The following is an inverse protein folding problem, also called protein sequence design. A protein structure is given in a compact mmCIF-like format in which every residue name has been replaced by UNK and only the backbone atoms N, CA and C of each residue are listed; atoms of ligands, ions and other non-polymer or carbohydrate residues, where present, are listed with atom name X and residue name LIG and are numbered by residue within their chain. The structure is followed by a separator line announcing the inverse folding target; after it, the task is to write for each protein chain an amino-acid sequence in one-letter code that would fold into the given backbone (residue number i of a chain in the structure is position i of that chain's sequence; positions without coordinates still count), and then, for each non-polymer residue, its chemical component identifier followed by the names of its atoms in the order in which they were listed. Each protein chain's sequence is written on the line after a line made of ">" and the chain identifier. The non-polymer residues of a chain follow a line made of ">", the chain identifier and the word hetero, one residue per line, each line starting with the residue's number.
data_IF_078586682530
#
_entry.id   IF_078586682530
#
_cell.length_a   1.000
_cell.length_b   1.000
_cell.length_c   1.000
_cell.angle_alpha   90.00
_cell.angle_beta   90.00
_cell.angle_gamma   90.00
#
_symmetry.space_group_name_H-M   'P 1'
#
loop_
_entity.id
_entity.type
_entity.pdbx_description
1 polymer ?
#
# COMPACT_ATOMS: atom_id res chain seq x y z
N UNK A 1 28.59 -35.10 -11.50
CA UNK A 1 27.90 -32.90 -10.80
C UNK A 1 26.32 -33.28 -11.44
N UNK A 2 26.03 -33.91 -12.81
CA UNK A 2 24.89 -33.75 -13.32
C UNK A 2 23.47 -33.91 -12.28
N UNK A 3 23.52 -34.98 -11.82
CA UNK A 3 22.38 -35.98 -11.00
C UNK A 3 22.23 -35.52 -9.72
N UNK A 4 22.93 -34.18 -8.89
CA UNK A 4 22.47 -33.61 -7.97
C UNK A 4 21.56 -32.28 -7.81
N UNK A 5 20.95 -32.19 -9.40
CA UNK A 5 20.11 -30.75 -9.58
C UNK A 5 19.34 -32.06 -10.16
N UNK A 6 18.93 -32.65 -10.97
CA UNK A 6 17.80 -32.84 -10.76
C UNK A 6 16.24 -33.00 -9.79
N UNK A 7 16.22 -33.20 -8.89
CA UNK A 7 15.18 -32.84 -7.71
C UNK A 7 14.92 -31.40 -7.35
N UNK A 8 15.87 -31.00 -7.24
CA UNK A 8 15.83 -29.16 -7.42
C UNK A 8 15.21 -28.64 -8.34
N UNK A 9 15.51 -29.42 -9.74
CA UNK A 9 14.75 -28.54 -11.33
C UNK A 9 13.42 -29.13 -10.89
N UNK A 10 13.08 -30.23 -10.76
CA UNK A 10 11.51 -31.16 -10.66
C UNK A 10 11.17 -30.03 -9.53
N UNK A 11 11.44 -30.17 -8.43
CA UNK A 11 10.61 -29.07 -7.23
C UNK A 11 10.25 -27.77 -7.62
N UNK A 12 10.91 -26.94 -8.60
CA UNK A 12 10.84 -25.55 -8.97
C UNK A 12 9.51 -25.66 -9.96
N UNK A 13 9.94 -26.41 -10.80
CA UNK A 13 8.91 -26.79 -11.71
C UNK A 13 7.31 -27.31 -11.36
N UNK A 14 7.34 -27.99 -10.19
CA UNK A 14 6.48 -28.53 -9.61
C UNK A 14 5.29 -27.39 -9.51
N UNK A 15 4.39 -27.22 -10.20
CA UNK A 15 3.35 -26.52 -9.81
C UNK A 15 2.58 -26.66 -8.30
N UNK A 16 2.76 -27.72 -8.01
CA UNK A 16 1.63 -27.91 -6.45
C UNK A 16 2.72 -27.48 -5.33
N UNK A 17 4.04 -27.81 -5.63
CA UNK A 17 5.10 -27.17 -4.74
C UNK A 17 5.19 -25.89 -4.71
N UNK A 18 5.06 -25.12 -6.21
CA UNK A 18 5.10 -23.80 -6.34
C UNK A 18 4.10 -23.14 -5.74
N UNK A 19 2.59 -23.10 -6.05
CA UNK A 19 1.52 -22.77 -4.80
C UNK A 19 1.39 -22.95 -3.29
N UNK A 20 1.81 -24.26 -2.98
CA UNK A 20 1.82 -24.18 -1.89
C UNK A 20 2.81 -23.78 -0.68
N UNK A 21 4.31 -23.95 -1.52
CA UNK A 21 4.99 -23.75 -0.27
C UNK A 21 5.56 -22.29 -0.25
N UNK A 22 6.04 -21.62 1.00
CA UNK A 22 6.41 -20.80 0.78
C UNK A 22 7.64 -20.07 0.38
N UNK A 23 7.92 -19.20 -0.13
CA UNK A 23 9.77 -18.58 -0.69
C UNK A 23 10.46 -18.30 0.77
N UNK A 24 11.82 -18.79 1.33
CA UNK A 24 12.55 -18.97 2.28
C UNK A 24 13.20 -17.89 2.01
N UNK A 25 13.34 -17.54 1.02
CA UNK A 25 14.66 -16.64 0.78
C UNK A 25 14.56 -15.10 1.04
N UNK A 26 15.23 -14.04 0.69
CA UNK A 26 15.64 -13.27 1.08
C UNK A 26 14.23 -12.22 0.45
N UNK A 27 13.39 -11.32 0.40
CA UNK A 27 12.29 -10.45 -0.68
C UNK A 27 13.12 -10.21 -1.71
N UNK A 28 12.58 -10.21 -2.69
CA UNK A 28 13.24 -9.87 -3.55
C UNK A 28 12.98 -8.31 -4.06
N UNK A 29 13.58 -7.47 -4.72
CA UNK A 29 13.22 -5.85 -4.79
C UNK A 29 14.09 -5.23 -3.57
N UNK A 30 15.43 -4.66 -4.58
CA UNK A 30 16.15 -3.78 -3.35
C UNK A 30 15.33 -2.31 -2.97
N UNK A 31 16.16 -2.00 -2.33
CA UNK A 31 14.95 -0.27 -2.08
C UNK A 31 14.96 0.55 -2.92
N UNK A 32 14.10 0.78 -3.88
CA UNK A 32 14.29 2.02 -4.73
C UNK A 32 13.71 3.60 -3.80
N UNK A 33 14.48 4.02 -3.00
CA UNK A 33 14.10 5.38 -2.18
C UNK A 33 13.35 6.80 -3.25
N UNK A 34 12.66 7.13 -2.87
CA UNK A 34 11.94 8.15 -3.11
C UNK A 34 12.91 9.18 -3.54
N UNK A 35 12.79 10.05 -4.90
CA UNK A 35 13.72 10.80 -5.09
C UNK A 35 13.35 12.21 -3.90
N UNK A 36 14.84 12.67 -3.40
CA UNK A 36 15.22 13.81 -2.22
C UNK A 36 14.43 15.03 -3.06
N UNK A 37 13.58 15.62 -2.14
CA UNK A 37 13.40 17.19 -2.63
C UNK A 37 13.94 17.61 -2.50
N UNK A 38 14.05 18.95 -3.34
CA UNK A 38 15.27 20.35 -3.39
C UNK A 38 15.20 21.16 -2.35
N UNK A 39 13.51 21.47 -1.98
CA UNK A 39 13.36 23.01 -1.30
C UNK A 39 12.29 22.43 -0.30
N UNK A 40 12.10 23.10 0.43
CA UNK A 40 10.68 23.10 1.35
C UNK A 40 9.29 23.09 1.04
N UNK A 41 8.54 22.05 1.43
CA UNK A 41 7.03 21.94 0.96
C UNK A 41 6.71 22.11 -0.41
N UNK A 42 8.23 21.16 -1.26
CA UNK A 42 8.09 20.82 -2.73
C UNK A 42 7.41 20.00 -2.60
N UNK A 43 7.49 18.48 -1.96
CA UNK A 43 7.09 17.76 -1.65
C UNK A 43 6.47 17.22 -0.42
N UNK A 44 5.32 16.73 -0.30
CA UNK A 44 4.29 16.75 0.70
C UNK A 44 3.63 14.97 0.80
N UNK A 45 3.94 14.70 2.05
CA UNK A 45 3.03 13.22 2.51
C UNK A 45 1.96 13.57 2.84
N UNK A 46 0.89 12.77 2.88
CA UNK A 46 -0.44 13.14 3.55
C UNK A 46 -1.12 11.72 4.08
N UNK A 47 -1.50 11.53 5.28
CA UNK A 47 -2.23 10.50 5.97
C UNK A 47 -3.18 10.80 6.72
N UNK A 48 -4.44 10.17 7.18
CA UNK A 48 -5.00 10.14 8.41
C UNK A 48 -4.94 9.44 9.29
N UNK A 49 -5.01 10.11 10.12
CA UNK A 49 -5.06 9.15 11.97
C UNK A 49 -6.40 9.17 12.32
N UNK A 50 -7.47 7.96 12.23
CA UNK A 50 -8.52 7.64 12.79
C UNK A 50 -8.86 6.84 13.81
N UNK A 51 -9.83 6.49 14.21
CA UNK A 51 -9.91 5.71 15.55
C UNK A 51 -9.99 6.37 16.79
N UNK A 52 -9.48 7.98 16.63
CA UNK A 52 -9.37 8.73 18.07
C UNK A 52 -10.84 8.86 18.77
N UNK A 53 -10.94 8.72 20.09
CA UNK A 53 -12.07 8.93 21.12
C UNK A 53 -12.62 10.69 20.21
N UNK A 54 -13.91 10.70 20.57
CA UNK A 54 -14.23 11.90 20.31
C UNK A 54 -14.15 13.05 20.85
N UNK A 55 -13.76 14.43 20.13
CA UNK A 55 -12.75 15.52 20.92
C UNK A 55 -13.38 16.53 20.60
N UNK A 56 -14.05 17.76 20.92
CA UNK A 56 -15.09 18.48 20.53
C UNK A 56 -15.83 18.20 19.12
N UNK A 57 -16.25 17.08 18.91
CA UNK A 57 -16.57 16.68 17.84
C UNK A 57 -15.81 16.01 16.88
N UNK A 58 -14.34 16.12 16.66
CA UNK A 58 -13.67 15.71 16.24
C UNK A 58 -13.07 14.03 16.55
N UNK A 59 -12.75 13.51 15.41
CA UNK A 59 -12.49 11.84 15.67
C UNK A 59 -11.39 11.81 14.45
N UNK A 60 -10.81 12.57 13.21
CA UNK A 60 -9.68 12.20 12.79
C UNK A 60 -8.98 13.47 12.80
N UNK A 61 -7.92 13.14 12.17
CA UNK A 61 -6.08 14.17 12.00
C UNK A 61 -6.06 13.82 10.37
N UNK A 62 -5.83 14.97 9.82
CA UNK A 62 -4.97 14.98 8.47
C UNK A 62 -4.03 15.49 8.86
N UNK A 63 -2.72 14.42 8.67
CA UNK A 63 -1.54 15.12 9.34
C UNK A 63 -0.66 15.23 7.51
N UNK A 64 -0.02 16.01 7.72
CA UNK A 64 0.62 16.88 6.16
C UNK A 64 1.88 16.98 6.72
N UNK A 65 2.84 15.90 6.08
CA UNK A 65 4.27 16.67 6.56
C UNK A 65 4.98 16.56 5.49
N UNK A 66 6.11 17.53 5.46
CA UNK A 66 7.41 18.14 4.37
C UNK A 66 8.31 17.21 4.10
N UNK A 67 8.50 16.15 3.29
CA UNK A 67 9.08 15.59 2.97
C UNK A 67 11.17 15.87 3.54
N UNK A 68 11.10 17.38 2.87
CA UNK A 68 12.33 17.72 3.14
C UNK A 68 12.53 18.27 4.62
N UNK A 69 12.19 19.24 4.79
CA UNK A 69 12.28 19.90 6.56
C UNK A 69 11.57 18.92 7.64
N UNK A 70 10.55 17.84 7.15
CA UNK A 70 10.15 17.01 8.36
C UNK A 70 8.84 18.25 8.73
N UNK A 71 8.61 19.13 8.80
CA UNK A 71 7.59 19.97 9.10
C UNK A 71 6.16 19.38 8.94
N UNK A 72 5.06 20.16 10.19
CA UNK A 72 4.16 18.97 10.25
C UNK A 72 3.17 19.98 9.85
N UNK A 73 1.50 19.53 9.61
CA UNK A 73 0.69 20.19 10.04
C UNK A 73 -0.40 19.37 10.45
N UNK A 74 -1.14 19.31 11.43
CA UNK A 74 -2.03 18.85 11.96
C UNK A 74 -3.77 19.10 12.22
N UNK A 75 -4.39 18.95 10.91
CA UNK A 75 -5.48 19.16 10.88
C UNK A 75 -6.88 18.54 11.66
N UNK A 76 -7.81 18.89 12.46
CA UNK A 76 -8.80 17.83 13.20
C UNK A 76 -9.84 18.19 12.40
N UNK A 77 -10.66 16.64 12.05
CA UNK A 77 -12.07 16.39 11.29
C UNK A 77 -12.44 15.93 11.52
N UNK A 78 -14.02 15.75 11.79
CA UNK A 78 -15.04 15.62 11.97
C UNK A 78 -15.06 13.81 11.49
N UNK A 79 -14.49 13.19 10.62
CA UNK A 79 -14.36 12.13 9.79
C UNK A 79 -13.51 12.42 8.78
N UNK A 80 -13.40 11.09 8.25
CA UNK A 80 -12.41 10.24 6.76
C UNK A 80 -13.34 11.76 5.65
N UNK A 81 -12.28 12.93 5.19
CA UNK A 81 -13.46 13.55 4.62
C UNK A 81 -13.05 12.89 2.70
N UNK A 82 -14.32 13.61 2.09
CA UNK A 82 -13.79 12.98 0.50
C UNK A 82 -13.09 14.09 -0.40
N UNK A 83 -12.88 13.30 -1.23
CA UNK A 83 -11.49 14.06 -1.99
C UNK A 83 -11.65 15.24 -2.21
N UNK A 84 -13.18 15.99 -2.40
CA UNK A 84 -12.88 17.47 -2.85
C UNK A 84 -12.75 18.29 -1.17
N UNK A 85 -13.44 17.55 -0.41
CA UNK A 85 -12.96 18.13 0.89
C UNK A 85 -11.36 18.12 1.15
N UNK A 86 -10.85 17.30 1.11
CA UNK A 86 -9.45 17.08 1.28
C UNK A 86 -8.80 17.90 0.30
N UNK A 87 -8.62 17.90 -0.76
CA UNK A 87 -8.23 19.03 -1.56
C UNK A 87 -8.61 20.77 -1.12
N UNK A 88 -9.35 21.13 -0.35
CA UNK A 88 -10.11 22.05 0.08
C UNK A 88 -9.25 22.07 1.46
N UNK A 89 -8.99 22.05 2.37
CA UNK A 89 -8.13 21.17 3.34
C UNK A 89 -6.55 21.89 3.06
N UNK A 90 -6.07 20.86 1.62
CA UNK A 90 -4.64 20.94 1.63
C UNK A 90 -4.33 22.85 0.64
N UNK A 91 -5.50 23.20 0.23
CA UNK A 91 -5.05 24.95 0.30
C UNK A 91 -5.25 26.01 0.80
N UNK A 92 -6.45 25.72 1.63
CA UNK A 92 -6.33 26.65 3.18
C UNK A 92 -5.35 26.14 4.53
N UNK A 93 -4.94 25.12 4.77
CA UNK A 93 -3.93 24.82 5.87
C UNK A 93 -2.78 24.98 5.24
N UNK A 94 -2.39 24.28 3.79
CA UNK A 94 -1.03 24.06 3.65
C UNK A 94 -0.33 24.96 2.40
N UNK A 95 -1.21 24.96 1.47
CA UNK A 95 -0.93 25.86 0.10
C UNK A 95 -1.18 27.59 0.21
N UNK A 96 -2.20 27.58 1.44
CA UNK A 96 -1.75 28.95 1.78
C UNK A 96 -0.86 29.88 2.05
N UNK A 97 -0.35 28.81 2.60
CA UNK A 97 1.19 29.16 4.05
C UNK A 97 2.29 28.99 3.09
N UNK A 98 2.46 27.67 2.00
CA UNK A 98 4.11 27.17 1.82
C UNK A 98 3.76 27.65 0.10
N UNK A 99 2.50 27.32 -0.35
CA UNK A 99 2.26 27.58 -2.20
C UNK A 99 2.40 26.13 -2.24
N UNK A 100 2.05 25.87 -3.86
CA UNK A 100 1.46 24.75 -4.41
C UNK A 100 2.99 23.57 -4.07
N UNK A 101 2.95 22.17 -3.86
CA UNK A 101 4.10 21.48 -3.92
C UNK A 101 4.08 20.98 -5.47
N UNK A 102 5.05 20.03 -5.95
CA UNK A 102 5.69 19.52 -6.95
C UNK A 102 5.38 18.21 -6.54
N UNK A 103 5.07 17.50 -5.45
CA UNK A 103 4.76 15.86 -5.82
C UNK A 103 3.29 15.91 -4.42
N UNK A 104 2.61 15.30 -4.38
CA UNK A 104 1.65 15.31 -3.17
C UNK A 104 1.80 13.28 -3.17
N UNK A 105 2.16 12.69 -2.09
CA UNK A 105 2.52 11.49 -1.83
C UNK A 105 1.32 11.06 -0.72
N UNK A 106 0.29 10.25 -0.86
CA UNK A 106 -0.40 9.59 -0.38
C UNK A 106 -0.87 8.49 -0.05
N UNK A 107 -0.91 7.36 0.86
CA UNK A 107 -1.80 5.89 0.49
C UNK A 107 -3.16 5.95 -0.06
N UNK A 108 -3.23 4.73 -0.63
CA UNK A 108 -3.87 4.13 -1.49
C UNK A 108 -6.07 3.96 -0.57
N UNK A 109 -5.96 5.21 -0.14
CA UNK A 109 -7.54 5.17 0.81
C UNK A 109 -8.08 5.66 -0.48
N UNK A 110 -9.24 5.63 -0.62
CA UNK A 110 -10.36 6.03 -1.52
C UNK A 110 -10.57 7.32 -2.04
N UNK A 111 -10.13 7.87 -0.76
CA UNK A 111 -10.67 9.72 -1.09
C UNK A 111 -9.17 9.83 -1.72
N UNK A 112 -8.31 9.22 -2.79
CA UNK A 112 -6.95 9.78 -3.22
C UNK A 112 -7.05 9.25 -4.16
N UNK A 113 -7.74 8.14 -4.59
CA UNK A 113 -7.70 7.43 -5.82
C UNK A 113 -9.23 7.86 -6.86
N UNK A 114 -9.92 8.41 -5.82
CA UNK A 114 -10.96 9.06 -6.97
C UNK A 114 -10.38 9.93 -7.63
N UNK A 115 -11.27 10.18 -8.99
CA UNK A 115 -10.97 11.33 -10.24
C UNK A 115 -10.95 12.54 -10.18
N UNK A 116 -11.31 12.66 -9.03
CA UNK A 116 -11.63 14.40 -8.97
C UNK A 116 -10.15 14.17 -8.20
N UNK A 117 -9.30 13.80 -7.47
CA UNK A 117 -8.32 13.90 -6.80
C UNK A 117 -7.09 13.97 -7.82
N UNK A 118 -6.99 13.21 -8.59
CA UNK A 118 -6.06 12.71 -10.05
C UNK A 118 -6.58 14.68 -10.77
N UNK A 119 -7.74 14.92 -11.13
CA UNK A 119 -8.05 16.33 -11.73
C UNK A 119 -7.77 17.22 -11.26
N UNK A 120 -7.91 17.36 -9.71
CA UNK A 120 -7.20 18.72 -8.89
C UNK A 120 -5.99 18.51 -9.00
N UNK A 121 -4.83 17.75 -9.23
CA UNK A 121 -3.28 17.36 -9.44
C UNK A 121 -3.10 17.66 -10.62
N UNK A 122 -3.50 17.15 -11.76
CA UNK A 122 -3.36 17.67 -12.60
C UNK A 122 -4.04 19.47 -13.07
N UNK A 123 -4.56 19.68 -12.50
CA UNK A 123 -4.94 21.37 -12.60
C UNK A 123 -3.79 21.72 -11.62
N UNK A 124 -3.25 21.50 -10.80
CA UNK A 124 -2.12 22.15 -10.19
C UNK A 124 -0.69 22.09 -10.86
N UNK A 125 -0.53 20.95 -11.38
CA UNK A 125 0.42 20.85 -11.88
C UNK A 125 1.36 20.32 -11.24
N UNK A 126 0.95 19.13 -10.06
CA UNK A 126 1.34 18.77 -9.00
C UNK A 126 1.26 17.07 -9.68
N UNK A 127 2.26 16.13 -8.72
CA UNK A 127 2.25 14.89 -9.34
C UNK A 127 1.43 14.13 -8.26
N UNK A 128 0.53 13.37 -8.80
CA UNK A 128 0.21 12.32 -7.20
C UNK A 128 0.71 11.15 -7.58
N UNK A 129 1.50 10.75 -6.42
CA UNK A 129 1.99 9.74 -5.92
C UNK A 129 1.01 9.07 -5.11
N UNK A 130 0.61 7.59 -5.65
CA UNK A 130 0.03 6.77 -4.45
C UNK A 130 1.11 5.64 -4.23
N UNK A 131 0.95 5.48 -3.12
CA UNK A 131 1.93 4.29 -2.24
C UNK A 131 1.73 2.70 -3.23
N UNK A 132 1.90 1.94 -2.98
CA UNK A 132 1.86 0.68 -3.65
C UNK A 132 0.70 -0.10 -1.97
N UNK A 133 -0.34 -0.33 -2.43
CA UNK A 133 -0.63 -1.00 -1.42
C UNK A 133 0.12 -2.04 -0.69
N UNK A 134 0.13 -2.16 0.64
CA UNK A 134 0.86 -2.88 1.50
C UNK A 134 2.20 -3.08 1.08
N UNK A 135 3.08 -1.48 0.88
CA UNK A 135 4.44 -1.39 1.09
C UNK A 135 4.29 -0.41 1.77
N UNK A 136 4.33 -0.14 3.09
CA UNK A 136 4.18 0.95 3.91
C UNK A 136 5.33 1.97 3.62
N UNK A 137 6.43 1.20 3.35
CA UNK A 137 7.78 1.75 3.39
C UNK A 137 7.70 3.37 2.26
N UNK A 138 6.72 3.34 1.37
CA UNK A 138 6.72 4.29 0.75
C UNK A 138 6.45 5.33 1.34
N UNK A 139 5.45 5.46 2.58
CA UNK A 139 4.97 6.73 3.43
C UNK A 139 5.21 6.57 4.28
N UNK A 140 6.61 5.98 4.87
CA UNK A 140 7.21 5.52 6.00
C UNK A 140 7.37 6.99 6.75
N UNK A 141 7.43 8.36 6.00
CA UNK A 141 7.56 9.39 7.49
C UNK A 141 6.30 10.25 7.47
N UNK A 142 5.28 9.55 7.11
CA UNK A 142 4.08 10.10 7.88
C UNK A 142 3.60 9.20 8.70
N UNK A 143 4.27 8.43 8.29
CA UNK A 143 3.61 6.95 9.53
C UNK A 143 4.66 7.04 10.64
N UNK A 144 5.75 7.47 10.37
CA UNK A 144 6.52 7.94 11.84
C UNK A 144 6.11 8.92 12.21
N UNK A 145 5.95 10.25 11.64
CA UNK A 145 5.26 11.35 12.58
C UNK A 145 4.11 11.23 12.94
N UNK A 146 3.03 10.02 12.61
CA UNK A 146 1.89 9.35 13.04
C UNK A 146 1.57 8.86 14.14
N UNK A 147 3.03 7.52 14.80
CA UNK A 147 3.42 7.21 15.88
C UNK A 147 4.05 8.18 16.78
N UNK A 148 5.08 9.13 16.59
CA UNK A 148 5.07 10.19 17.65
C UNK A 148 4.38 10.91 18.01
N UNK A 149 3.49 11.49 16.90
CA UNK A 149 2.01 12.36 17.31
C UNK A 149 1.30 11.31 18.36
N UNK A 150 1.27 10.14 17.95
CA UNK A 150 0.34 9.00 18.98
C UNK A 150 0.95 9.05 20.25
N UNK A 151 2.61 9.06 20.36
CA UNK A 151 2.56 9.18 21.69
C UNK A 151 3.23 10.90 23.07
N UNK A 152 3.00 11.49 22.07
CA UNK A 152 2.52 13.00 22.15
C UNK A 152 1.22 13.38 22.80
N UNK A 153 0.19 12.58 21.92
CA UNK A 153 -1.13 12.48 22.24
C UNK A 153 -1.03 11.50 23.76
N UNK A 154 -0.90 10.42 23.88
CA UNK A 154 -1.02 9.76 25.19
C UNK A 154 -0.16 10.60 26.17
N UNK A 155 0.54 11.23 26.33
CA UNK A 155 1.63 12.29 27.57
C UNK A 155 0.51 13.22 27.84
N UNK A 156 -0.39 14.03 26.77
CA UNK A 156 -0.53 15.28 27.19
C UNK A 156 -1.99 15.08 27.45
N UNK A 157 -2.65 14.03 26.61
CA UNK A 157 -4.32 13.73 27.15
C UNK A 157 -4.35 11.95 28.15
N UNK A 158 -3.42 12.30 28.41
CA UNK A 158 -3.30 10.73 29.43
C UNK A 158 -4.44 11.02 30.56
N UNK A 159 -4.67 11.90 31.24
CA UNK A 159 -5.93 12.32 32.14
C UNK A 159 -6.94 12.36 31.37
N UNK A 160 -7.09 13.33 30.73
CA UNK A 160 -8.66 13.43 29.74
C UNK A 160 -8.15 13.27 28.17
N UNK A 161 -8.24 12.39 27.58
CA UNK A 161 -8.63 11.67 26.27
C UNK A 161 -9.09 12.40 25.03
N UNK A 162 -10.38 12.80 25.46
CA UNK A 162 -11.33 13.76 24.77
C UNK A 162 -10.54 15.12 24.41
N UNK A 163 -9.84 15.64 24.98
CA UNK A 163 -9.37 16.97 24.78
C UNK A 163 -8.29 17.13 23.69
N UNK A 164 -7.96 15.88 23.13
CA UNK A 164 -6.63 15.91 22.09
C UNK A 164 -6.42 17.31 20.96
N UNK A 165 -7.81 17.30 20.98
CA UNK A 165 -8.06 18.49 19.89
C UNK A 165 -7.48 19.85 20.22
N UNK A 166 -7.76 19.89 21.48
CA UNK A 166 -7.30 21.70 21.59
C UNK A 166 -5.77 21.54 21.75
N UNK A 167 -5.24 20.10 22.05
CA UNK A 167 -3.32 20.37 21.87
C UNK A 167 -3.37 20.61 20.96
N UNK A 168 -3.95 19.80 20.00
CA UNK A 168 -2.86 19.93 18.23
C UNK A 168 -1.97 21.00 17.92
N UNK A 169 -2.22 21.98 18.20
CA UNK A 169 -1.90 23.58 17.49
C UNK A 169 -0.22 23.34 18.49
N UNK A 170 -0.39 22.87 19.66
CA UNK A 170 0.67 22.78 20.46
C UNK A 170 1.75 21.22 20.54
N UNK A 171 1.33 20.46 20.14
CA UNK A 171 2.16 19.26 19.25
C UNK A 171 2.41 19.66 18.32
N UNK A 172 2.38 20.28 17.21
CA UNK A 172 2.55 20.57 16.15
C UNK A 172 3.73 21.47 16.21
N UNK A 173 3.49 22.68 16.62
CA UNK A 173 4.33 23.71 17.19
C UNK A 173 5.83 22.98 17.68
N UNK A 174 5.65 21.97 18.61
CA UNK A 174 6.63 21.36 19.78
C UNK A 174 7.58 20.54 18.74
N UNK A 175 6.54 19.73 18.00
CA UNK A 175 7.14 19.02 16.43
C UNK A 175 7.74 19.15 15.79
N UNK A 176 7.75 20.63 15.44
CA UNK A 176 8.49 21.77 14.36
C UNK A 176 9.41 22.61 14.78
N UNK A 177 9.88 22.52 16.28
CA UNK A 177 10.62 22.65 17.39
C UNK A 177 11.91 22.24 16.91
N UNK A 178 11.41 20.79 17.31
CA UNK A 178 12.07 19.62 17.89
C UNK A 178 13.31 19.49 17.23
N UNK A 179 14.93 19.77 17.56
CA UNK A 179 15.85 19.39 17.18
C UNK A 179 15.69 17.90 16.44
N UNK A 180 15.79 17.73 15.34
CA UNK A 180 16.70 15.98 14.95
C UNK A 180 17.98 16.15 14.99
N UNK A 181 17.99 14.50 15.99
CA UNK A 181 19.41 14.07 16.58
C UNK A 181 20.16 13.72 15.12
N UNK A 182 19.32 13.35 13.78
CA UNK A 182 20.34 12.93 12.84
C UNK A 182 20.32 14.31 11.42
N UNK A 183 19.64 15.15 12.00
CA UNK A 183 20.09 16.72 10.99
C UNK A 183 20.51 17.73 11.91
N UNK A 184 20.75 17.30 13.43
CA UNK A 184 20.77 18.60 14.23
C UNK A 184 20.39 19.81 13.94
N UNK A 185 19.09 19.72 13.16
CA UNK A 185 18.14 21.14 12.31
C UNK A 185 16.93 20.60 13.56
N UNK A 186 15.96 21.68 13.66
CA UNK A 186 14.30 21.48 13.73
C UNK A 186 13.98 21.62 12.49
N UNK A 187 12.48 21.15 12.46
CA UNK A 187 11.61 20.96 11.11
C UNK A 187 11.53 22.59 10.74
N UNK A 188 11.42 23.74 11.51
CA UNK A 188 11.25 25.23 11.80
C UNK A 188 12.28 25.87 11.24
N UNK A 189 13.61 25.25 11.41
CA UNK A 189 14.85 26.04 10.86
C UNK A 189 15.31 25.30 9.78
N UNK A 190 15.32 24.48 9.05
CA UNK A 190 14.82 23.89 7.92
C UNK A 190 14.06 24.14 7.08
N UNK A 191 12.75 24.58 7.21
CA UNK A 191 11.56 24.99 6.44
C UNK A 191 11.77 26.70 5.96
N UNK A 192 11.71 27.40 7.03
CA UNK A 192 11.62 28.61 7.65
C UNK A 192 13.19 29.29 7.33
N UNK A 193 14.38 28.63 7.98
CA UNK A 193 15.99 29.02 8.11
C UNK A 193 16.26 29.79 9.05
N UNK A 194 15.24 29.41 10.14
CA UNK A 194 15.19 30.22 11.50
C UNK A 194 14.31 29.05 11.61
N UNK A 195 14.87 29.40 13.57
CA UNK A 195 13.91 28.75 15.06
C UNK A 195 12.95 29.80 15.41
N UNK A 196 11.63 29.77 15.27
CA UNK A 196 10.79 30.78 16.12
C UNK A 196 10.65 30.52 17.75
N UNK A 197 10.98 32.01 18.07
CA UNK A 197 11.36 31.88 19.46
C UNK A 197 9.54 32.06 20.06
N UNK A 198 9.65 30.74 21.26
CA UNK A 198 8.25 30.85 22.08
C UNK A 198 8.08 32.07 22.66
N UNK A 199 9.43 32.70 23.17
CA UNK A 199 9.09 33.60 24.12
C UNK A 199 9.77 34.55 24.07
N UNK A 200 9.64 36.50 23.86
CA UNK A 200 10.26 36.87 23.34
C UNK A 200 11.75 37.18 24.35
N UNK A 201 12.36 36.97 25.18
CA UNK A 201 13.78 36.99 25.66
C UNK A 201 14.80 35.76 24.78
N UNK A 202 14.10 35.19 23.90
CA UNK A 202 14.72 34.47 23.33
C UNK A 202 15.19 35.07 22.25
N UNK A 203 15.02 36.39 21.90
CA UNK A 203 15.14 36.83 20.41
C UNK A 203 16.69 36.85 20.29
N UNK A 204 17.44 35.96 19.51
CA UNK A 204 19.25 36.43 18.99
C UNK A 204 19.05 37.97 18.24
N UNK A 205 20.09 38.47 18.51
CA UNK A 205 20.39 39.84 17.99
C UNK A 205 20.08 40.00 16.44
N UNK A 206 19.58 41.23 16.13
CA UNK A 206 19.42 41.47 14.81
C UNK A 206 20.36 41.33 13.82
N UNK A 207 19.92 40.07 12.76
CA UNK A 207 21.05 39.46 11.89
C UNK A 207 20.42 40.46 10.26
N UNK A 208 21.68 40.89 9.96
CA UNK A 208 21.32 41.53 8.45
C UNK A 208 20.73 40.57 7.68
N UNK A 209 19.89 41.10 6.72
CA UNK A 209 19.50 39.94 5.72
C UNK A 209 20.27 39.56 4.99
N UNK A 210 21.55 39.57 4.07
CA UNK A 210 22.40 39.35 3.90
C UNK A 210 22.84 37.86 4.41
N UNK A 211 22.82 37.66 6.22
CA UNK A 211 23.46 36.82 6.48
C UNK A 211 22.38 35.79 7.66
N UNK A 212 21.03 36.46 7.19
CA UNK A 212 19.83 35.70 7.34
C UNK A 212 19.94 34.33 5.63
N UNK A 213 19.71 35.20 4.81
CA UNK A 213 19.85 34.43 3.79
C UNK A 213 21.51 33.49 3.36
N UNK A 214 22.41 33.78 4.16
CA UNK A 214 23.31 33.44 3.76
C UNK A 214 23.02 32.07 4.89
N UNK A 215 21.80 31.88 6.30
CA UNK A 215 22.10 31.28 7.48
C UNK A 215 20.74 30.03 6.59
N UNK A 216 20.15 30.54 5.80
CA UNK A 216 18.90 29.65 5.42
C UNK A 216 19.70 28.94 4.14
N UNK A 217 20.26 29.23 3.07
CA UNK A 217 21.03 28.33 2.08
C UNK A 217 21.84 27.42 2.80
N UNK A 218 22.53 27.49 3.53
CA UNK A 218 23.40 26.55 4.39
C UNK A 218 22.68 25.25 5.15
N UNK A 219 21.43 26.24 5.76
CA UNK A 219 20.53 25.16 6.55
C UNK A 219 20.15 24.29 5.54
N UNK A 220 19.31 24.76 4.40
CA UNK A 220 19.20 24.06 3.35
C UNK A 220 19.98 22.81 2.82
N UNK A 221 21.56 23.37 2.77
CA UNK A 221 22.25 22.36 1.93
C UNK A 221 23.02 21.07 2.87
N UNK A 222 22.41 21.53 3.94
CA UNK A 222 23.23 20.87 5.23
C UNK A 222 21.69 19.50 5.64
N UNK A 223 20.51 20.24 5.64
CA UNK A 223 19.33 19.43 5.36
C UNK A 223 19.08 18.68 4.20
N UNK A 224 19.65 19.02 3.03
CA UNK A 224 19.53 18.23 1.81
C UNK A 224 20.54 16.98 1.89
N UNK A 225 21.90 16.95 2.64
CA UNK A 225 22.91 16.69 2.46
C UNK A 225 22.66 14.94 3.56
N UNK A 226 21.97 15.68 4.55
CA UNK A 226 21.44 14.59 6.05
C UNK A 226 19.99 13.73 5.45
N UNK A 227 19.72 14.23 4.48
CA UNK A 227 18.19 13.59 3.52
C UNK A 227 19.30 12.49 2.87
N UNK A 228 20.16 12.34 2.00
CA UNK A 228 21.01 11.84 1.47
C UNK A 228 21.51 10.61 1.92
N UNK A 229 22.37 11.28 2.86
CA UNK A 229 23.22 10.44 3.93
C UNK A 229 21.88 9.38 4.55
N UNK A 230 20.88 9.74 5.47
CA UNK A 230 20.10 9.26 5.81
C UNK A 230 18.73 8.18 4.93
N UNK A 231 18.93 8.36 3.74
CA UNK A 231 18.64 7.37 2.49
C UNK A 231 19.72 6.56 1.71
N UNK A 232 20.72 7.25 1.42
CA UNK A 232 21.91 5.86 1.69
C UNK A 232 21.64 5.04 2.63
N UNK A 233 22.10 5.50 4.08
CA UNK A 233 22.19 4.44 4.97
C UNK A 233 20.90 3.53 5.16
N UNK A 234 19.44 4.27 5.17
CA UNK A 234 18.52 3.51 5.31
C UNK A 234 17.95 2.48 3.70
N UNK A 235 19.07 2.72 2.58
CA UNK A 235 19.02 1.64 1.51
C UNK A 235 19.92 0.60 1.81
N UNK A 236 20.98 0.42 2.17
CA UNK A 236 22.09 -0.27 3.10
C UNK A 236 21.73 -0.91 4.28
N UNK A 237 20.73 -0.66 4.73
CA UNK A 237 20.43 -1.50 6.24
C UNK A 237 19.16 -2.24 5.41
N UNK A 238 18.14 -1.83 4.77
CA UNK A 238 17.58 -2.40 3.75
C UNK A 238 17.46 -3.76 3.37
N UNK A 239 18.81 -3.02 2.37
CA UNK A 239 19.32 -4.17 1.67
C UNK A 239 19.68 -5.56 1.86
N UNK A 240 20.38 -4.97 2.91
CA UNK A 240 21.19 -6.29 3.79
C UNK A 240 20.19 -7.81 4.04
N UNK A 241 19.23 -7.68 3.85
CA UNK A 241 18.38 -8.21 4.08
C UNK A 241 17.07 -8.58 2.75
N UNK A 242 17.64 -7.86 1.55
CA UNK A 242 16.56 -8.24 0.33
C UNK A 242 18.15 -8.74 -0.85
N UNK A 243 17.44 -9.24 -2.00
CA UNK A 243 18.31 -9.26 -2.83
C UNK A 243 17.56 -8.59 -3.96
N UNK A 244 18.60 -8.81 -4.96
CA UNK A 244 18.22 -7.72 -6.64
C UNK A 244 17.20 -8.67 -6.85
N UNK A 245 15.90 -7.40 -7.52
CA UNK A 245 14.69 -8.09 -8.14
C UNK A 245 15.47 -8.88 -9.73
N UNK A 246 15.11 -9.84 -10.13
CA UNK A 246 14.94 -10.88 -10.89
C UNK A 246 14.30 -10.03 -11.85
N UNK A 247 15.40 -10.15 -13.26
CA UNK A 247 14.59 -9.20 -14.54
C UNK A 247 13.39 -9.88 -15.04
N UNK A 248 12.25 -9.42 -14.73
CA UNK A 248 10.97 -9.58 -15.55
C UNK A 248 10.67 -9.34 -16.94
N UNK A 249 10.74 -10.18 -17.75
CA UNK A 249 10.12 -9.82 -19.22
C UNK A 249 8.83 -10.00 -19.55
N UNK A 250 8.11 -9.19 -20.61
CA UNK A 250 7.09 -9.00 -21.25
C UNK A 250 6.15 -10.32 -21.37
N UNK A 251 5.42 -10.29 -21.17
CA UNK A 251 4.66 -11.90 -21.04
C UNK A 251 5.09 -13.28 -20.66
N UNK A 252 5.98 -13.18 -19.18
CA UNK A 252 6.57 -13.98 -18.58
C UNK A 252 5.36 -14.33 -17.45
N UNK A 253 5.12 -15.61 -16.99
CA UNK A 253 4.36 -16.16 -16.58
C UNK A 253 4.70 -15.73 -15.02
N UNK A 254 4.02 -15.43 -14.19
CA UNK A 254 4.48 -15.42 -12.60
C UNK A 254 3.59 -15.97 -11.71
N UNK A 255 3.78 -16.33 -10.69
CA UNK A 255 3.15 -16.94 -9.70
C UNK A 255 2.76 -15.16 -8.51
N UNK A 256 1.83 -15.15 -8.21
CA UNK A 256 1.66 -14.05 -7.04
C UNK A 256 1.36 -14.68 -5.62
N UNK A 257 1.16 -14.08 -4.51
CA UNK A 257 1.18 -14.27 -3.43
C UNK A 257 -0.01 -13.63 -2.40
N UNK A 258 -0.95 -15.02 -2.28
CA UNK A 258 -1.75 -15.04 -1.71
C UNK A 258 -2.18 -14.10 -0.41
N UNK A 259 -0.66 -13.35 0.21
CA UNK A 259 -0.85 -13.36 1.58
C UNK A 259 -1.95 -12.14 1.88
N UNK A 260 -2.47 -11.36 0.37
CA UNK A 260 -3.09 -10.21 1.36
C UNK A 260 -3.89 -10.00 0.47
N UNK A 261 -4.27 -11.31 -0.41
CA UNK A 261 -5.82 -10.98 -1.44
C UNK A 261 -6.53 -11.85 -0.60
N UNK A 262 -7.69 -11.62 -0.53
CA UNK A 262 -9.19 -12.04 -0.11
C UNK A 262 -9.41 -13.44 -0.86
N UNK A 263 -8.88 -14.27 -0.69
CA UNK A 263 -9.20 -15.54 -1.56
C UNK A 263 -10.33 -16.36 -0.66
N UNK A 264 -11.41 -16.51 -1.06
CA UNK A 264 -12.32 -17.48 -0.66
C UNK A 264 -12.32 -19.11 -0.67
N UNK A 265 -11.71 -19.36 0.58
CA UNK A 265 -11.10 -20.96 0.57
C UNK A 265 -12.22 -21.64 2.37
N UNK A 266 -12.15 -22.58 1.78
CA UNK A 266 -12.41 -23.17 3.18
C UNK A 266 -11.72 -23.40 4.78
N UNK A 267 -10.49 -22.75 4.24
CA UNK A 267 -9.65 -22.76 5.45
C UNK A 267 -8.59 -21.92 5.33
N UNK A 268 -8.32 -21.06 5.91
CA UNK A 268 -7.03 -19.91 5.79
C UNK A 268 -5.88 -20.77 5.59
N UNK A 269 -5.98 -21.43 6.21
CA UNK A 269 -4.35 -22.59 7.10
C UNK A 269 -4.24 -23.22 5.39
N UNK A 270 -5.21 -23.63 5.02
CA UNK A 270 -5.05 -24.79 3.47
C UNK A 270 -5.13 -24.07 2.02
N UNK A 271 -5.24 -22.29 2.01
CA UNK A 271 -5.52 -21.66 1.39
C UNK A 271 -3.49 -21.79 0.59
N UNK A 272 -3.52 -21.67 -0.88
CA UNK A 272 -2.33 -21.97 -1.64
C UNK A 272 -1.73 -20.97 -1.07
N UNK A 273 -0.20 -20.24 -0.77
CA UNK A 273 0.40 -19.14 -0.74
C UNK A 273 0.90 -18.25 -1.65
N UNK A 274 0.58 -19.05 -3.27
CA UNK A 274 0.73 -18.57 -4.33
C UNK A 274 -0.52 -19.16 -5.36
N UNK A 275 -1.16 -18.18 -6.04
CA UNK A 275 -1.65 -18.15 -6.86
C UNK A 275 -1.54 -18.00 -8.49
N UNK A 276 -2.20 -18.34 -10.00
CA UNK A 276 -1.66 -18.09 -11.27
C UNK A 276 -1.88 -19.38 -11.64
N UNK A 277 -0.81 -19.53 -12.42
CA UNK A 277 0.30 -17.79 -13.25
C UNK A 277 -0.65 -17.11 -14.00
N UNK A 278 0.38 -15.80 -13.81
CA UNK A 278 -0.10 -14.52 -14.49
C UNK A 278 0.44 -13.96 -14.96
N UNK A 279 0.63 -13.65 -16.61
CA UNK A 279 1.41 -12.74 -17.30
C UNK A 279 1.79 -11.54 -17.28
N UNK A 280 3.30 -10.93 -16.63
CA UNK A 280 3.65 -9.63 -16.72
C UNK A 280 3.23 -8.69 -18.18
N UNK A 281 2.21 -8.07 -17.93
CA UNK A 281 1.97 -7.35 -18.86
C UNK A 281 3.24 -6.01 -18.91
N UNK A 282 3.55 -5.15 -17.99
CA UNK A 282 4.47 -4.36 -17.91
C UNK A 282 5.14 -4.21 -16.52
N UNK A 283 6.16 -3.89 -16.54
CA UNK A 283 7.19 -3.34 -15.50
C UNK A 283 7.32 -1.90 -15.35
N UNK A 284 6.43 -1.18 -14.76
CA UNK A 284 6.04 0.53 -14.46
C UNK A 284 7.34 1.13 -13.61
N UNK A 285 7.84 0.12 -12.74
CA UNK A 285 8.94 0.62 -11.84
C UNK A 285 10.21 -0.39 -11.96
N UNK A 286 11.53 -0.49 -11.15
CA UNK A 286 12.27 -1.52 -11.36
C UNK A 286 11.86 -2.38 -9.88
N UNK A 287 10.76 -1.44 -9.79
CA UNK A 287 10.54 -2.12 -7.77
C UNK A 287 9.04 -3.03 -7.58
N UNK A 288 8.54 -2.68 -9.27
CA UNK A 288 7.11 -3.42 -9.04
C UNK A 288 6.49 -4.25 -11.08
N UNK A 289 5.92 -4.79 -10.88
CA UNK A 289 5.30 -5.40 -11.97
C UNK A 289 3.53 -5.25 -12.13
N UNK A 290 3.05 -4.88 -13.43
CA UNK A 290 2.01 -5.20 -13.32
C UNK A 290 1.25 -6.53 -14.36
N UNK A 291 0.32 -6.96 -13.62
CA UNK A 291 0.29 -8.86 -13.97
C UNK A 291 -1.41 -8.71 -14.76
N UNK A 292 -1.83 -9.32 -15.42
CA UNK A 292 -2.99 -9.50 -15.95
C UNK A 292 -3.63 -10.50 -15.29
N UNK A 293 -4.70 -10.15 -14.42
CA UNK A 293 -5.48 -10.19 -13.44
C UNK A 293 -7.01 -10.54 -14.20
N UNK A 294 -7.78 -11.74 -13.51
CA UNK A 294 -8.97 -11.94 -14.26
C UNK A 294 -10.01 -11.13 -13.93
N UNK A 295 -11.13 -10.38 -14.72
CA UNK A 295 -11.77 -9.81 -13.60
C UNK A 295 -12.66 -9.65 -13.28
N UNK A 296 -12.85 -10.75 -12.06
CA UNK A 296 -13.41 -11.45 -11.23
C UNK A 296 -12.65 -11.05 -9.93
N UNK A 297 -11.67 -10.67 -10.08
CA UNK A 297 -10.63 -10.17 -9.05
C UNK A 297 -10.22 -8.90 -8.40
N UNK A 298 -10.87 -8.33 -7.67
CA UNK A 298 -11.09 -6.94 -7.01
C UNK A 298 -9.90 -6.48 -6.55
N UNK A 299 -8.69 -6.83 -7.38
CA UNK A 299 -7.56 -6.89 -6.56
C UNK A 299 -6.64 -5.37 -7.68
N UNK A 300 -6.04 -4.30 -7.23
CA UNK A 300 -5.59 -3.90 -8.29
C UNK A 300 -4.33 -4.49 -9.30
N UNK A 301 -4.10 -4.17 -10.67
CA UNK A 301 -2.54 -5.09 -10.98
C UNK A 301 -1.70 -4.87 -10.99
N UNK A 302 -1.15 -3.96 -10.23
CA UNK A 302 0.26 -3.53 -9.91
C UNK A 302 0.94 -4.19 -8.29
N UNK A 303 1.78 -5.42 -8.72
CA UNK A 303 2.44 -5.42 -7.36
C UNK A 303 3.50 -5.13 -7.50
N UNK A 304 3.86 -5.52 -5.90
CA UNK A 304 5.62 -5.43 -6.08
C UNK A 304 6.31 -6.66 -6.23
N UNK A 305 7.44 -6.59 -6.73
CA UNK A 305 8.53 -7.73 -6.87
C UNK A 305 8.72 -8.64 -5.64
N UNK A 306 8.79 -8.38 -4.65
CA UNK A 306 8.86 -9.11 -3.68
C UNK A 306 7.78 -10.20 -3.11
N UNK A 307 6.16 -10.01 -4.06
CA UNK A 307 5.25 -10.76 -3.78
C UNK A 307 4.92 -11.19 -5.22
N UNK A 308 6.15 -11.39 -5.98
CA UNK A 308 6.17 -12.25 -7.42
C UNK A 308 6.78 -13.21 -7.71
N UNK A 309 6.99 -14.62 -7.91
CA UNK A 309 8.51 -15.33 -8.26
C UNK A 309 7.77 -16.16 -9.54
N UNK A 310 8.83 -16.04 -10.55
CA UNK A 310 8.96 -16.82 -11.70
C UNK A 310 8.65 -18.10 -11.72
N UNK A 311 7.59 -18.44 -12.66
CA UNK A 311 7.61 -19.60 -13.21
C UNK A 311 8.73 -20.80 -13.86
N UNK A 312 9.19 -21.81 -13.22
CA UNK A 312 9.86 -22.50 -13.37
C UNK A 312 9.16 -23.89 -14.38
N UNK A 313 9.98 -24.05 -15.38
CA UNK A 313 9.92 -25.01 -16.34
C UNK A 313 10.74 -26.33 -16.16
N UNK A 314 10.46 -27.82 -16.17
CA UNK A 314 11.66 -28.83 -16.33
C UNK A 314 10.87 -29.54 -16.74
N UNK A 315 11.59 -30.38 -17.99
CA UNK A 315 11.44 -31.54 -18.66
C UNK A 315 10.21 -32.64 -18.16
N UNK A 316 11.13 -32.70 -16.24
CA UNK A 316 11.03 -34.03 -16.26
C UNK A 316 9.44 -33.42 -15.00
N UNK A 317 8.88 -32.13 -15.35
CA UNK A 317 7.37 -31.58 -14.75
C UNK A 317 6.90 -30.69 -15.90
N UNK A 318 6.32 -31.02 -17.00
CA UNK A 318 5.45 -30.66 -17.59
C UNK A 318 4.76 -30.06 -17.41
N UNK A 319 4.30 -28.64 -17.85
CA UNK A 319 3.10 -27.66 -17.19
C UNK A 319 1.90 -27.81 -17.39
N UNK A 320 1.16 -28.40 -16.44
CA UNK A 320 -0.29 -28.97 -16.42
C UNK A 320 -0.90 -28.90 -18.15
N UNK A 321 -1.94 -29.60 -18.27
CA UNK A 321 -2.48 -29.34 -18.97
C UNK A 321 -3.53 -28.06 -19.26
N UNK A 322 -3.68 -27.33 -20.40
CA UNK A 322 -4.63 -26.12 -20.21
C UNK A 322 -5.77 -26.51 -19.44
N UNK A 323 -6.46 -25.52 -18.94
CA UNK A 323 -7.79 -25.91 -18.20
C UNK A 323 -8.83 -26.40 -19.50
N UNK A 324 -9.52 -27.42 -19.77
CA UNK A 324 -10.81 -27.66 -20.80
C UNK A 324 -11.68 -26.26 -21.25
N UNK A 325 -11.64 -26.36 -22.63
CA UNK A 325 -11.39 -25.02 -23.63
C UNK A 325 -13.48 -25.30 -23.13
N UNK A 326 -13.34 -23.97 -23.04
CA UNK A 326 -15.27 -23.19 -22.44
C UNK A 326 -15.98 -24.14 -24.16
N UNK A 327 -16.85 -25.15 -23.85
CA UNK A 327 -17.83 -25.10 -24.63
C UNK A 327 -18.71 -24.09 -24.98
N UNK A 328 -19.07 -24.36 -26.37
CA UNK A 328 -19.99 -23.28 -26.60
C UNK A 328 -21.80 -24.36 -26.67
N UNK A 329 -22.45 -24.07 -25.96
CA UNK A 329 -24.11 -24.44 -25.67
C UNK A 329 -24.98 -23.22 -25.56
N UNK A 330 -25.94 -23.43 -26.86
CA UNK A 330 -26.85 -22.56 -26.74
C UNK A 330 -26.86 -21.00 -27.07
N UNK A 331 -25.26 -21.12 -27.61
CA UNK A 331 -24.99 -19.21 -28.25
C UNK A 331 -24.32 -18.88 -26.85
N UNK A 332 -23.91 -19.74 -25.70
CA UNK A 332 -23.51 -19.20 -24.35
C UNK A 332 -21.65 -19.77 -24.13
N UNK A 333 -20.71 -19.41 -23.48
CA UNK A 333 -19.29 -20.70 -23.40
C UNK A 333 -20.23 -21.08 -21.71
N UNK A 334 -19.69 -22.25 -21.57
CA UNK A 334 -20.23 -23.20 -20.85
C UNK A 334 -18.78 -23.63 -20.37
N UNK A 335 -18.46 -23.92 -19.18
CA UNK A 335 -17.11 -24.21 -18.61
C UNK A 335 -17.28 -25.12 -17.08
N UNK A 336 -16.77 -26.67 -17.11
CA UNK A 336 -16.73 -27.89 -16.36
C UNK A 336 -16.61 -26.94 -14.77
N UNK A 337 -17.26 -27.65 -14.14
CA UNK A 337 -17.45 -27.42 -12.63
C UNK A 337 -16.78 -28.75 -11.83
N UNK A 338 -15.56 -28.34 -11.32
CA UNK A 338 -15.53 -29.13 -10.47
C UNK A 338 -15.85 -29.35 -9.15
N UNK A 339 -16.13 -28.30 -8.25
CA UNK A 339 -16.94 -28.49 -7.34
C UNK A 339 -17.74 -27.05 -7.28
N UNK A 340 -19.04 -27.01 -6.12
CA UNK A 340 -19.47 -25.89 -5.14
C UNK A 340 -19.41 -25.94 -3.66
N UNK A 341 -18.48 -24.94 -3.86
CA UNK A 341 -18.16 -24.41 -2.11
C UNK A 341 -18.87 -23.26 -1.17
N UNK A 342 -19.94 -22.55 -1.78
CA UNK A 342 -20.30 -22.08 -0.97
C UNK A 342 -21.52 -21.97 -1.40
N UNK A 343 -22.73 -20.79 -0.97
CA UNK A 343 -23.97 -20.78 -1.22
C UNK A 343 -24.31 -19.59 -0.76
N UNK A 344 -25.11 -18.32 -1.21
CA UNK A 344 -25.81 -17.07 -0.77
C UNK A 344 -27.29 -16.78 -1.35
N UNK A 345 -27.92 -16.63 -0.45
CA UNK A 345 -29.11 -15.75 -0.98
C UNK A 345 -28.83 -14.05 -1.46
N UNK A 346 -29.40 -14.26 -3.08
CA UNK A 346 -29.39 -12.91 -3.61
C UNK A 346 -30.44 -12.50 -4.27
N UNK A 347 -31.16 -11.83 -4.01
CA UNK A 347 -32.45 -11.30 -4.26
C UNK A 347 -33.12 -12.65 -4.62
N UNK A 348 -34.47 -12.74 -4.94
CA UNK A 348 -35.78 -14.13 -5.27
C UNK A 348 -34.58 -15.32 -5.15
N UNK A 349 -33.52 -15.36 -5.23
CA UNK A 349 -32.96 -16.88 -5.66
C UNK A 349 -31.18 -17.07 -5.07
N UNK A 350 -31.10 -17.89 -5.38
CA UNK A 350 -29.79 -18.44 -4.44
C UNK A 350 -28.54 -18.41 -5.56
N UNK A 351 -27.11 -17.93 -5.27
CA UNK A 351 -25.67 -18.34 -6.21
C UNK A 351 -25.04 -19.01 -5.38
N UNK A 352 -24.60 -19.85 -6.29
CA UNK A 352 -23.26 -20.65 -5.77
C UNK A 352 -22.11 -19.99 -6.05
N UNK A 353 -20.74 -20.38 -4.88
CA UNK A 353 -19.83 -20.24 -5.22
C UNK A 353 -19.06 -21.30 -6.12
N UNK A 354 -18.55 -21.16 -7.43
CA UNK A 354 -18.19 -22.73 -8.04
C UNK A 354 -16.54 -22.20 -8.25
N UNK A 355 -15.85 -23.82 -8.35
CA UNK A 355 -14.62 -24.12 -8.20
C UNK A 355 -14.96 -24.88 -9.45
N UNK A 356 -14.11 -23.81 -10.59
CA UNK A 356 -13.87 -24.88 -11.91
C UNK A 356 -12.76 -25.57 -12.26
N UNK A 357 -13.00 -26.68 -13.25
CA UNK A 357 -12.28 -27.78 -13.37
C UNK A 357 -11.34 -26.97 -14.60
N UNK A 358 -9.95 -27.55 -13.65
CA UNK A 358 -8.82 -26.76 -14.13
C UNK A 358 -8.36 -25.23 -13.94
N UNK A 359 -8.63 -25.07 -13.52
CA UNK A 359 -8.62 -23.30 -12.91
C UNK A 359 -8.45 -23.26 -11.52
N UNK A 360 -7.40 -22.29 -11.39
CA UNK A 360 -7.11 -21.96 -9.89
C UNK A 360 -8.50 -20.70 -9.10
N UNK A 361 -8.23 -20.93 -7.66
CA UNK A 361 -8.45 -20.49 -6.87
C UNK A 361 -9.31 -18.86 -7.14
N UNK A 362 -8.35 -18.23 -8.11
CA UNK A 362 -8.50 -16.92 -8.62
C UNK A 362 -9.57 -16.81 -9.54
N UNK A 363 -10.01 -17.66 -10.29
CA UNK A 363 -10.84 -18.01 -11.15
C UNK A 363 -12.40 -18.38 -10.43
N UNK A 364 -12.80 -18.39 -9.17
CA UNK A 364 -13.49 -18.88 -8.51
C UNK A 364 -14.59 -17.68 -8.45
N UNK A 365 -16.15 -18.05 -8.56
CA UNK A 365 -16.93 -17.28 -9.51
C UNK A 365 -18.27 -16.89 -8.85
N UNK A 366 -19.40 -16.48 -8.41
CA UNK A 366 -20.72 -16.42 -8.28
C UNK A 366 -21.58 -16.44 -8.87
N UNK A 367 -21.88 -17.65 -9.39
CA UNK A 367 -23.22 -18.05 -10.28
C UNK A 367 -24.30 -18.65 -9.82
N UNK A 368 -25.35 -17.99 -11.15
CA UNK A 368 -26.92 -17.85 -10.11
C UNK A 368 -27.60 -19.69 -10.49
N UNK A 369 -27.97 -19.78 -9.57
CA UNK A 369 -28.50 -21.63 -10.12
C UNK A 369 -28.72 -21.95 -10.82
N UNK A 370 -29.73 -21.23 -12.05
CA UNK A 370 -30.14 -21.54 -13.35
C UNK A 370 -28.65 -21.47 -14.22
N UNK A 371 -27.64 -21.24 -13.85
CA UNK A 371 -26.34 -20.42 -15.01
C UNK A 371 -25.75 -22.73 -14.66
N UNK A 372 -25.94 -23.09 -13.80
CA UNK A 372 -25.41 -24.75 -13.33
C UNK A 372 -26.30 -26.12 -13.75
N UNK A 373 -25.70 -26.38 -14.56
CA UNK A 373 -26.49 -27.30 -15.63
C UNK A 373 -26.95 -28.58 -15.21
N UNK A 374 -25.94 -29.05 -14.36
CA UNK A 374 -25.44 -29.92 -13.43
C UNK A 374 -25.78 -29.75 -12.04
N UNK A 375 -27.96 -30.15 -12.00
CA UNK A 375 -28.15 -30.38 -10.96
C UNK A 375 -27.48 -31.43 -9.63
N UNK A 376 -26.72 -32.23 -10.25
CA UNK A 376 -25.76 -33.20 -9.24
C UNK A 376 -25.11 -32.15 -8.46
N UNK A 377 -24.40 -31.78 -8.98
CA UNK A 377 -23.30 -30.79 -8.19
C UNK A 377 -24.24 -30.13 -7.35
N UNK A 378 -25.33 -29.12 -7.17
CA UNK A 378 -26.28 -28.59 -6.28
C UNK A 378 -26.38 -29.37 -5.05
N UNK A 379 -27.19 -31.05 -5.48
CA UNK A 379 -27.65 -31.74 -4.48
C UNK A 379 -26.76 -32.01 -3.57
N UNK A 380 -25.16 -32.61 -4.29
CA UNK A 380 -24.19 -33.55 -3.27
C UNK A 380 -23.47 -31.62 -2.15
N UNK A 381 -24.11 -31.28 -2.69
CA UNK A 381 -23.81 -29.49 -2.11
C UNK A 381 -24.35 -29.47 -0.63
N UNK A 382 -25.38 -29.35 -1.10
CA UNK A 382 -26.89 -29.03 0.06
C UNK A 382 -26.85 -30.46 1.08
N UNK A 383 -26.57 -31.81 0.52
CA UNK A 383 -26.80 -32.63 1.39
C UNK A 383 -25.12 -32.65 2.37
N UNK A 384 -23.99 -31.95 1.68
CA UNK A 384 -22.88 -31.75 2.87
C UNK A 384 -22.98 -30.52 3.04
N UNK A 385 -23.18 -29.98 3.46
CA UNK A 385 -24.08 -28.58 4.10
C UNK A 385 -24.66 -29.07 5.58
N UNK A 386 -25.46 -30.10 5.26
CA UNK A 386 -26.77 -30.17 6.07
C UNK A 386 -26.42 -31.37 7.01
N UNK A 387 -25.13 -32.04 6.84
CA UNK A 387 -24.58 -32.89 7.05
C UNK A 387 -23.23 -32.03 8.06
N UNK A 388 -23.02 -31.02 8.16
CA UNK A 388 -22.09 -30.32 9.10
C UNK A 388 -22.96 -29.18 9.57
N UNK A 389 -23.66 -29.40 10.74
CA UNK A 389 -24.34 -28.75 11.66
C UNK A 389 -23.75 -28.12 12.19
N UNK A 390 -23.03 -26.87 11.86
CA UNK A 390 -21.90 -26.01 12.43
C UNK A 390 -21.86 -24.36 12.32
N UNK A 391 -21.75 -23.91 11.00
CA UNK A 391 -21.09 -22.72 10.24
C UNK A 391 -22.81 -21.80 10.15
N UNK A 392 -23.25 -21.48 10.82
CA UNK A 392 -23.84 -20.38 10.77
C UNK A 392 -23.01 -19.34 11.49
N UNK A 393 -22.91 -18.02 10.29
CA UNK A 393 -22.96 -16.57 9.67
C UNK A 393 -20.96 -16.68 9.98
#
# INVERSE_FOLDING_TARGET
>A
HSDSLLPKNYISACHVCAQQKGDHRAPAGLLCPLPNPSRPWSHIALDFVVGLPESQGFTCIMSVVDRFSKACHLVPLKGLPSSTVTAKLLVKHVFRLHGIPTEILSDRGPQFVARVWKEFAEALGAKVALTSGHHPQTNGQCERLNQELGAMLRCVCSSQPNTWSTHLAWIEYAHNCHVSTSTGQSPFEASLGYQPSLFPQQSLASVSIPQFLRGARRAWASTRAALERTAARNKQLADRHRRPAPLYTLGQDVWLSSRDIPLKASSRKLTPRFIGPFRVLDTPTPTTVRLDLPRNMKVHPVFHISLVKPVGSSPLCPAPAPPPPARLYKGGLVYSVRRILDSRPRGRGVQYLVDWEGYGPEERSWVPRSFIMDHSLIRDYEESVARTPGSVR
#
